data_IF_792548307037
#
_entry.id   IF_792548307037
#
_cell.length_a   1.000
_cell.length_b   1.000
_cell.length_c   1.000
_cell.angle_alpha   90.00
_cell.angle_beta   90.00
_cell.angle_gamma   90.00
#
_symmetry.space_group_name_H-M   'P 1'
#
loop_
_entity.id
_entity.type
_entity.pdbx_description
1 polymer ?
#
# COMPACT_ATOMS: atom_id res chain seq x y z
N UNK A 1 -1.91 -24.51 21.60
CA UNK A 1 -2.93 -23.41 21.11
C UNK A 1 -2.23 -22.87 20.55
N UNK A 2 -3.15 -21.69 19.58
CA UNK A 2 -2.60 -20.80 18.75
C UNK A 2 -2.36 -19.73 19.80
N UNK A 3 -3.32 -19.08 20.75
CA UNK A 3 -2.39 -18.33 21.64
C UNK A 3 -1.10 -18.98 22.37
N UNK A 4 -0.38 -20.01 22.41
CA UNK A 4 0.61 -19.88 23.01
C UNK A 4 2.03 -19.83 21.51
N UNK A 5 1.46 -19.60 20.70
CA UNK A 5 2.54 -19.16 19.87
C UNK A 5 3.19 -17.75 19.28
N UNK A 6 2.25 -16.74 20.01
CA UNK A 6 2.45 -15.61 20.18
C UNK A 6 2.80 -14.59 21.44
N UNK A 7 3.90 -13.97 21.75
CA UNK A 7 3.65 -13.13 22.72
C UNK A 7 2.71 -11.91 22.50
N UNK A 8 2.42 -11.46 21.88
CA UNK A 8 2.02 -9.56 21.23
C UNK A 8 0.60 -10.08 20.52
N UNK A 9 -0.81 -9.56 21.12
CA UNK A 9 -1.76 -9.76 20.00
C UNK A 9 -1.79 -8.23 19.79
N UNK A 10 -2.24 -7.98 18.79
CA UNK A 10 -2.81 -6.72 17.69
C UNK A 10 -4.28 -6.69 17.51
N UNK A 11 -5.30 -6.47 17.82
CA UNK A 11 -6.69 -6.40 17.76
C UNK A 11 -7.39 -5.23 17.01
N UNK A 12 -8.10 -5.86 15.60
CA UNK A 12 -8.69 -4.24 15.19
C UNK A 12 -9.83 -4.44 16.54
N UNK A 13 -11.46 -3.45 16.49
CA UNK A 13 -12.06 -2.78 17.30
C UNK A 13 -12.63 -3.34 16.78
N UNK A 14 -13.51 -2.52 15.39
CA UNK A 14 -14.77 -2.83 14.76
C UNK A 14 -14.99 -4.22 13.92
N UNK A 15 -15.95 -4.76 14.13
CA UNK A 15 -16.05 -6.41 14.21
C UNK A 15 -15.56 -7.11 14.68
N UNK A 16 -14.34 -6.90 15.62
CA UNK A 16 -13.79 -8.10 16.34
C UNK A 16 -13.69 -7.65 17.21
N UNK A 17 -13.85 -7.11 18.14
CA UNK A 17 -13.92 -6.48 19.70
C UNK A 17 -15.62 -6.05 20.16
N UNK A 18 -16.15 -5.11 19.04
CA UNK A 18 -17.36 -4.80 19.10
C UNK A 18 -18.45 -4.27 18.07
N UNK A 19 -19.19 -4.11 17.72
CA UNK A 19 -20.06 -3.89 16.71
C UNK A 19 -21.17 -2.99 17.13
N UNK A 20 -20.88 -1.50 16.54
CA UNK A 20 -21.53 -0.23 17.12
C UNK A 20 -21.50 -0.41 18.90
N UNK A 21 -22.05 -0.13 19.39
CA UNK A 21 -22.04 -0.52 21.11
C UNK A 21 -21.94 -1.48 21.69
N UNK A 22 -22.13 -2.39 20.92
CA UNK A 22 -22.14 -4.35 21.32
C UNK A 22 -21.21 -4.73 21.40
N UNK A 23 -20.63 -5.50 22.89
CA UNK A 23 -19.74 -5.90 22.63
C UNK A 23 -19.38 -7.57 21.69
N UNK A 24 -18.80 -8.00 21.39
CA UNK A 24 -18.89 -8.96 20.20
C UNK A 24 -18.73 -10.44 21.42
N UNK A 25 -19.41 -11.50 21.11
CA UNK A 25 -19.76 -12.87 21.54
C UNK A 25 -18.09 -13.40 22.40
N UNK A 26 -17.61 -13.25 23.42
CA UNK A 26 -16.43 -13.99 23.83
C UNK A 26 -15.31 -12.73 23.78
N UNK A 27 -15.36 -11.79 23.58
CA UNK A 27 -14.49 -10.72 23.41
C UNK A 27 -13.59 -10.19 24.93
N UNK A 28 -14.57 -10.42 26.16
CA UNK A 28 -13.96 -9.94 27.08
C UNK A 28 -13.02 -11.33 27.79
N UNK A 29 -14.05 -12.42 27.50
CA UNK A 29 -13.06 -13.62 27.96
C UNK A 29 -11.79 -14.02 27.47
N UNK A 30 -11.89 -13.05 26.08
CA UNK A 30 -10.47 -13.88 25.08
C UNK A 30 -9.45 -12.84 25.65
N UNK A 31 -9.56 -11.40 25.79
CA UNK A 31 -9.06 -10.47 26.48
C UNK A 31 -8.53 -10.94 28.06
N UNK A 32 -9.06 -11.20 28.57
CA UNK A 32 -8.94 -11.43 30.32
C UNK A 32 -8.08 -13.09 30.15
N UNK A 33 -8.26 -13.92 29.39
CA UNK A 33 -7.18 -14.87 29.69
C UNK A 33 -6.27 -14.96 28.95
N UNK A 34 -5.86 -14.21 28.13
CA UNK A 34 -4.85 -13.67 27.09
C UNK A 34 -3.64 -13.32 28.04
N UNK A 35 -4.13 -12.01 28.64
CA UNK A 35 -3.38 -11.33 29.71
C UNK A 35 -3.36 -12.18 31.00
N UNK A 36 -4.30 -13.08 31.92
CA UNK A 36 -3.70 -14.17 32.32
C UNK A 36 -2.60 -15.36 32.00
N UNK A 37 -2.75 -15.53 30.59
CA UNK A 37 -1.31 -16.20 30.16
C UNK A 37 -0.08 -14.91 29.99
N UNK A 38 0.01 -14.03 30.29
CA UNK A 38 1.35 -12.84 30.23
C UNK A 38 1.08 -12.44 28.97
N UNK A 39 0.35 -12.35 28.29
CA UNK A 39 0.41 -11.48 26.95
C UNK A 39 0.03 -10.50 26.49
N UNK A 40 0.74 -9.92 26.12
CA UNK A 40 0.35 -8.51 25.88
C UNK A 40 -0.28 -8.23 24.77
N UNK A 41 -1.46 -7.27 24.87
CA UNK A 41 -3.24 -7.01 23.96
C UNK A 41 -2.27 -5.41 23.55
N UNK A 42 -2.76 -5.21 22.50
CA UNK A 42 -2.66 -3.76 21.79
C UNK A 42 -4.45 -4.06 20.97
N UNK A 43 -4.69 -2.68 20.95
CA UNK A 43 -5.78 -2.88 20.16
C UNK A 43 -5.66 -1.69 18.61
N UNK A 44 -5.83 -1.67 17.85
CA UNK A 44 -5.20 -0.69 16.85
C UNK A 44 -6.55 -0.57 15.65
N UNK A 45 -7.07 0.55 15.31
CA UNK A 45 -8.20 1.01 14.82
C UNK A 45 -7.77 1.73 13.68
N UNK A 46 -8.85 2.01 12.36
CA UNK A 46 -8.89 3.00 11.72
C UNK A 46 -9.76 4.04 12.32
N UNK A 47 -10.17 3.73 13.19
CA UNK A 47 -11.56 4.80 13.66
C UNK A 47 -10.45 5.72 13.73
N UNK A 48 -10.58 7.25 13.55
CA UNK A 48 -9.91 8.81 14.20
C UNK A 48 -10.51 9.28 14.88
N UNK A 49 -12.14 9.06 14.90
CA UNK A 49 -13.43 9.89 15.88
C UNK A 49 -13.25 10.29 16.85
N UNK A 50 -12.05 9.57 17.94
CA UNK A 50 -11.99 9.31 18.95
C UNK A 50 -10.60 9.78 19.60
N UNK A 51 -10.37 10.80 20.85
CA UNK A 51 -8.78 10.26 21.52
C UNK A 51 -8.68 8.91 22.15
N UNK A 52 -7.36 8.50 21.97
CA UNK A 52 -7.62 7.11 23.03
C UNK A 52 -8.01 7.21 24.19
N UNK A 53 -8.28 7.99 25.03
CA UNK A 53 -8.88 8.21 26.12
C UNK A 53 -10.35 8.13 26.54
N UNK A 54 -11.00 8.28 25.05
CA UNK A 54 -12.49 8.36 24.96
C UNK A 54 -12.65 6.69 24.85
N UNK A 55 -12.05 6.16 23.84
CA UNK A 55 -11.81 4.71 23.40
C UNK A 55 -11.83 3.86 24.62
N UNK A 56 -10.49 4.31 25.54
CA UNK A 56 -10.31 3.17 26.88
C UNK A 56 -11.78 3.81 27.43
N UNK A 57 -11.94 4.71 27.60
CA UNK A 57 -13.77 4.69 28.36
C UNK A 57 -14.15 3.41 28.12
N UNK A 58 -15.02 4.17 26.75
CA UNK A 58 -15.49 2.84 26.16
C UNK A 58 -15.01 1.91 26.31
N UNK A 59 -14.08 0.97 26.01
CA UNK A 59 -13.59 -0.32 26.30
C UNK A 59 -14.07 -0.48 27.89
N UNK A 60 -13.54 0.01 28.61
CA UNK A 60 -13.84 0.31 29.91
C UNK A 60 -15.07 0.28 30.50
N UNK A 61 -15.93 0.63 29.93
CA UNK A 61 -17.58 0.57 30.22
C UNK A 61 -17.81 -0.78 29.89
N UNK A 62 -17.45 -1.27 28.49
CA UNK A 62 -17.86 -2.32 28.04
C UNK A 62 -16.95 -3.27 28.91
N UNK A 63 -16.33 -3.19 29.82
CA UNK A 63 -15.85 -4.26 30.82
C UNK A 63 -14.29 -4.90 30.23
N UNK A 64 -13.53 -4.39 29.76
CA UNK A 64 -12.76 -4.58 29.28
C UNK A 64 -11.60 -3.54 29.48
N UNK A 65 -10.79 -3.93 30.39
CA UNK A 65 -9.93 -3.33 31.38
C UNK A 65 -8.39 -3.07 30.43
N UNK A 66 -8.64 -1.95 29.96
CA UNK A 66 -7.32 -1.46 29.32
C UNK A 66 -6.95 0.01 29.46
N UNK A 67 -5.58 0.30 29.06
CA UNK A 67 -5.16 1.79 29.13
C UNK A 67 -5.21 2.46 27.79
N UNK A 68 -4.71 3.56 28.00
CA UNK A 68 -4.47 4.53 26.73
C UNK A 68 -3.60 4.00 25.95
N UNK A 69 -2.54 3.34 26.15
CA UNK A 69 -1.49 2.82 25.86
C UNK A 69 -1.49 2.17 25.36
N UNK A 70 -2.23 0.94 25.27
CA UNK A 70 -2.73 -0.27 25.12
C UNK A 70 -3.60 0.19 23.84
N UNK A 71 -4.05 1.60 23.07
CA UNK A 71 -4.78 1.81 22.32
C UNK A 71 -4.19 2.44 21.13
N UNK A 72 -3.79 2.16 19.65
CA UNK A 72 -3.62 2.83 18.58
C UNK A 72 -4.81 2.88 18.07
N UNK A 73 -4.91 4.15 17.74
CA UNK A 73 -6.03 4.84 16.80
C UNK A 73 -5.37 5.65 15.71
N UNK A 74 -5.97 5.58 14.18
CA UNK A 74 -5.06 6.27 13.34
C UNK A 74 -5.23 7.95 13.17
N UNK A 75 -6.07 8.46 14.15
CA UNK A 75 -6.43 9.46 14.75
C UNK A 75 -4.83 10.08 15.25
N UNK A 76 -4.91 9.41 16.57
CA UNK A 76 -3.33 9.35 17.44
C UNK A 76 -2.15 9.45 16.77
N UNK A 77 -1.94 8.14 16.20
CA UNK A 77 -0.95 7.69 14.45
C UNK A 77 -0.89 8.60 13.66
N UNK A 78 -1.65 9.88 13.60
CA UNK A 78 -1.53 11.05 12.49
C UNK A 78 -1.43 12.11 13.49
N UNK A 79 -1.51 12.46 14.70
CA UNK A 79 -0.74 13.54 15.63
C UNK A 79 0.50 12.83 16.04
N UNK A 80 1.23 11.75 16.12
CA UNK A 80 2.36 11.44 16.13
C UNK A 80 3.19 11.77 14.95
N UNK A 81 3.01 11.25 13.80
CA UNK A 81 3.22 11.31 12.48
C UNK A 81 3.75 12.92 12.12
N UNK A 82 2.29 13.62 12.47
CA UNK A 82 2.75 15.10 12.22
C UNK A 82 3.79 15.55 13.27
N UNK A 83 3.58 14.89 14.41
CA UNK A 83 5.15 15.79 15.20
C UNK A 83 6.10 15.68 15.32
N UNK A 84 6.47 14.17 14.69
CA UNK A 84 7.90 13.50 14.15
C UNK A 84 8.10 14.25 13.13
N UNK A 85 7.25 14.77 12.17
CA UNK A 85 7.63 15.39 11.27
C UNK A 85 8.03 16.98 10.99
N UNK A 86 7.59 17.70 12.41
CA UNK A 86 7.79 19.08 12.35
C UNK A 86 6.55 19.83 11.97
N UNK A 87 5.55 18.98 11.78
CA UNK A 87 3.90 19.77 11.09
C UNK A 87 3.50 20.10 12.31
N UNK A 88 3.40 21.47 12.79
CA UNK A 88 2.97 22.19 13.39
C UNK A 88 1.33 23.23 13.20
N UNK A 89 0.90 23.61 11.95
CA UNK A 89 0.10 23.91 11.43
C UNK A 89 -0.92 23.34 10.11
N UNK A 90 -1.63 22.68 10.44
CA UNK A 90 -2.75 22.18 9.33
C UNK A 90 -4.21 22.66 9.33
N UNK A 91 -4.49 22.34 8.15
CA UNK A 91 -6.00 22.36 8.15
C UNK A 91 -6.54 21.34 8.02
N UNK A 92 -7.47 20.78 9.07
CA UNK A 92 -7.83 19.33 9.16
C UNK A 92 -9.57 19.49 9.46
N UNK A 93 -9.72 18.52 8.81
CA UNK A 93 -11.20 17.71 8.91
C UNK A 93 -11.24 16.81 9.86
N UNK A 94 -11.77 16.95 10.51
CA UNK A 94 -11.39 16.34 12.53
C UNK A 94 -13.01 16.15 13.09
N UNK A 95 -13.05 14.92 13.64
CA UNK A 95 -14.06 15.46 14.91
C UNK A 95 -13.40 16.30 16.27
N UNK A 96 -14.54 16.65 17.25
CA UNK A 96 -14.01 17.38 18.29
C UNK A 96 -12.75 16.43 19.16
N UNK A 97 -12.91 14.74 19.19
CA UNK A 97 -11.84 13.99 19.61
C UNK A 97 -10.73 14.28 18.87
N UNK A 98 -10.97 14.30 17.69
CA UNK A 98 -9.50 14.19 16.76
C UNK A 98 -8.78 15.15 16.51
N UNK A 99 -9.40 16.51 17.06
CA UNK A 99 -8.72 17.74 16.80
C UNK A 99 -8.05 17.93 18.48
N UNK A 100 -8.99 17.53 19.20
CA UNK A 100 -8.10 17.06 20.66
C UNK A 100 -7.17 16.50 21.29
N UNK A 101 -6.91 15.08 20.11
CA UNK A 101 -5.79 14.50 20.06
C UNK A 101 -4.74 15.01 19.17
N UNK A 102 -4.81 15.46 17.85
CA UNK A 102 -4.26 17.10 17.38
C UNK A 102 -3.48 17.99 18.58
N UNK A 103 -3.93 18.45 19.28
CA UNK A 103 -3.78 19.27 20.35
C UNK A 103 -2.92 19.10 21.13
N UNK A 104 -3.40 18.02 21.70
CA UNK A 104 -2.37 16.77 22.95
C UNK A 104 -0.88 16.86 22.15
N UNK A 105 -0.45 16.72 20.90
CA UNK A 105 0.90 17.27 19.97
C UNK A 105 1.14 18.37 20.03
N UNK A 106 0.59 19.54 19.92
CA UNK A 106 0.90 20.58 19.90
C UNK A 106 0.45 21.56 18.29
N UNK A 107 -0.37 20.77 18.05
CA UNK A 107 -0.43 20.85 16.49
C UNK A 107 -1.58 21.60 16.13
N UNK A 108 -1.51 22.60 15.79
CA UNK A 108 -3.00 23.76 15.68
C UNK A 108 -3.29 23.86 14.44
N UNK A 109 -5.06 23.57 14.40
CA UNK A 109 -5.89 23.39 13.00
C UNK A 109 -5.83 24.75 12.95
N UNK A 110 -5.65 25.32 11.67
CA UNK A 110 -5.83 26.55 10.77
C UNK A 110 -6.63 26.87 9.60
N UNK A 111 -7.65 27.65 9.87
CA UNK A 111 -8.69 27.58 8.61
C UNK A 111 -8.53 28.52 7.35
N UNK A 112 -7.48 29.84 7.90
CA UNK A 112 -7.68 30.96 6.99
C UNK A 112 -6.18 31.05 7.04
N UNK A 113 -5.32 30.36 7.15
CA UNK A 113 -3.84 30.90 6.50
C UNK A 113 -2.96 29.84 6.01
N UNK A 114 -1.82 30.18 5.44
CA UNK A 114 -0.94 28.50 4.60
C UNK A 114 -0.82 27.59 5.83
N UNK A 115 -0.74 26.50 5.83
CA UNK A 115 -0.81 25.33 6.41
C UNK A 115 -0.08 24.48 5.83
N UNK A 116 0.90 23.63 6.56
CA UNK A 116 1.83 22.93 6.33
C UNK A 116 1.23 21.84 5.73
N UNK A 117 -0.01 21.31 6.22
CA UNK A 117 -0.56 19.92 5.31
C UNK A 117 -2.10 20.02 5.74
N UNK A 118 -2.71 19.31 4.39
CA UNK A 118 -4.32 18.97 5.06
C UNK A 118 -4.29 17.55 5.96
N UNK A 119 -5.05 18.06 6.72
CA UNK A 119 -5.51 16.74 7.45
C UNK A 119 -6.94 16.14 7.20
N UNK A 120 -6.73 14.93 6.07
CA UNK A 120 -8.26 14.12 6.08
C UNK A 120 -8.38 13.20 7.22
N UNK A 121 -9.36 13.86 8.13
CA UNK A 121 -9.85 13.03 8.96
C UNK A 121 -11.43 12.30 8.63
N UNK A 122 -12.30 12.11 9.71
CA UNK A 122 -13.85 11.60 9.24
C UNK A 122 -14.21 13.11 10.11
N UNK A 123 -15.46 13.86 9.56
CA UNK A 123 -16.55 14.35 10.54
C UNK A 123 -17.86 14.34 9.74
N UNK A 124 -18.64 14.03 10.07
CA UNK A 124 -20.03 13.99 9.65
C UNK A 124 -20.72 15.35 9.18
N UNK A 125 -19.99 16.41 10.05
CA UNK A 125 -20.27 17.85 9.60
C UNK A 125 -19.76 18.28 8.48
N UNK A 126 -19.35 17.42 7.69
CA UNK A 126 -18.56 17.97 6.86
C UNK A 126 -19.00 18.75 5.66
N UNK A 127 -18.85 19.69 5.12
CA UNK A 127 -19.59 20.48 3.80
C UNK A 127 -18.47 20.86 2.86
N UNK A 128 -19.06 21.20 1.46
CA UNK A 128 -18.29 21.35 0.57
C UNK A 128 -17.47 22.88 0.71
N UNK A 129 -17.93 23.72 1.37
CA UNK A 129 -16.59 25.02 1.87
C UNK A 129 -15.36 24.46 1.83
N UNK A 130 -15.41 23.40 3.78
CA UNK A 130 -14.43 22.85 4.02
C UNK A 130 -13.72 22.15 3.12
N UNK A 131 -14.52 21.47 2.31
CA UNK A 131 -13.58 20.15 1.10
C UNK A 131 -13.10 21.62 -0.11
N UNK A 132 -12.92 22.87 -0.03
CA UNK A 132 -12.92 23.55 -1.05
C UNK A 132 -11.97 24.37 -0.33
N UNK A 133 -11.83 24.18 0.80
CA UNK A 133 -10.57 25.04 1.22
C UNK A 133 -9.40 24.38 1.55
N UNK A 134 -9.72 22.96 2.14
CA UNK A 134 -8.36 21.84 1.66
C UNK A 134 -8.00 22.10 0.77
N UNK A 135 -8.88 22.16 -0.80
CA UNK A 135 -8.24 21.80 -2.03
C UNK A 135 -6.91 22.98 -2.27
N UNK A 136 -7.86 24.58 -1.60
CA UNK A 136 -6.91 25.26 -2.14
C UNK A 136 -5.52 25.43 -0.97
N UNK A 137 -5.43 24.68 0.04
CA UNK A 137 -4.16 24.88 0.57
C UNK A 137 -3.55 23.59 -0.08
N UNK A 138 -3.97 22.60 -0.71
CA UNK A 138 -3.30 21.47 -1.52
C UNK A 138 -2.97 22.34 -2.81
N UNK A 139 -3.59 22.83 -3.34
CA UNK A 139 -2.70 23.83 -4.56
C UNK A 139 -2.31 24.75 -4.31
N UNK A 140 -1.98 25.69 -2.73
CA UNK A 140 -0.89 26.41 -2.53
C UNK A 140 0.34 26.00 -1.98
N UNK A 141 0.58 24.20 -2.23
CA UNK A 141 1.88 23.56 -1.28
C UNK A 141 2.31 22.85 -0.79
N UNK A 142 0.43 22.74 0.43
CA UNK A 142 0.07 21.84 1.52
C UNK A 142 0.60 20.31 1.52
N UNK A 143 1.20 19.86 2.03
CA UNK A 143 1.22 18.26 2.10
C UNK A 143 -0.18 17.86 2.34
N UNK A 144 -0.55 16.56 1.77
CA UNK A 144 -1.69 16.19 1.86
C UNK A 144 -1.73 14.90 2.64
N UNK A 145 -2.19 14.60 3.90
CA UNK A 145 -2.33 13.59 4.78
C UNK A 145 -3.54 13.15 5.61
N UNK A 146 -4.23 11.79 4.83
CA UNK A 146 -5.26 11.00 5.49
C UNK A 146 -5.18 10.17 6.87
N UNK A 147 -6.02 9.72 7.23
CA UNK A 147 -5.63 9.33 8.55
C UNK A 147 -6.27 7.92 8.32
N UNK A 148 -7.10 7.51 7.63
CA UNK A 148 -7.30 6.08 6.58
C UNK A 148 -8.01 6.59 5.11
N UNK A 149 -7.85 5.14 4.39
CA UNK A 149 -8.61 5.21 3.21
C UNK A 149 -9.93 4.27 2.96
N UNK A 150 -10.62 3.98 4.13
CA UNK A 150 -12.17 3.28 4.17
C UNK A 150 -12.75 3.83 3.54
N UNK A 151 -13.42 3.62 2.62
CA UNK A 151 -14.36 4.25 1.86
C UNK A 151 -15.91 4.27 2.41
N UNK A 152 -16.00 3.19 3.10
CA UNK A 152 -16.92 2.86 3.75
C UNK A 152 -17.04 2.30 5.38
N UNK A 153 -17.81 2.49 6.05
CA UNK A 153 -18.01 1.52 7.26
C UNK A 153 -19.64 1.29 7.55
N UNK A 154 -19.84 -0.37 8.06
CA UNK A 154 -21.47 -0.28 8.83
C UNK A 154 -21.81 0.95 9.55
N UNK A 155 -23.09 1.09 8.90
CA UNK A 155 -23.86 1.88 9.75
C UNK A 155 -25.26 0.64 10.24
N UNK A 156 -26.32 1.63 11.17
CA UNK A 156 -27.57 1.03 11.40
C UNK A 156 -28.22 0.81 10.18
N UNK A 157 -28.26 1.84 9.46
CA UNK A 157 -29.13 1.98 8.49
C UNK A 157 -28.46 2.14 7.03
N UNK A 158 -27.38 1.07 6.84
CA UNK A 158 -26.81 0.43 5.77
C UNK A 158 -25.45 1.08 5.84
N UNK A 159 -24.43 1.03 4.79
CA UNK A 159 -23.55 1.81 4.54
C UNK A 159 -23.30 3.16 4.67
N UNK A 160 -22.12 3.69 5.76
CA UNK A 160 -22.02 5.07 5.75
C UNK A 160 -20.95 5.61 5.31
N UNK A 161 -20.27 6.84 4.76
CA UNK A 161 -19.48 7.22 3.71
C UNK A 161 -18.59 7.29 4.98
N UNK A 162 -16.98 6.97 4.67
CA UNK A 162 -15.90 6.71 5.46
C UNK A 162 -15.00 7.78 4.79
N UNK A 163 -13.81 8.49 5.61
CA UNK A 163 -12.72 9.07 5.54
C UNK A 163 -12.20 9.09 3.99
N UNK A 164 -11.71 7.80 3.32
CA UNK A 164 -11.85 7.25 1.95
C UNK A 164 -12.08 8.01 1.04
N UNK A 165 -13.09 7.74 1.02
CA UNK A 165 -14.35 8.41 -0.15
C UNK A 165 -14.09 10.21 -0.38
N UNK A 166 -13.75 10.79 1.01
CA UNK A 166 -13.87 12.24 0.68
C UNK A 166 -12.49 12.85 0.31
N UNK A 167 -11.57 11.72 0.49
CA UNK A 167 -9.76 11.50 0.39
C UNK A 167 -9.52 11.51 -1.47
N UNK A 168 -10.40 10.35 -1.50
CA UNK A 168 -10.63 10.14 -2.98
C UNK A 168 -10.97 11.58 -3.82
N UNK A 169 -12.21 12.06 -3.37
CA UNK A 169 -12.79 13.31 -4.05
C UNK A 169 -11.65 15.07 -3.49
N UNK A 170 -10.88 15.08 -2.79
CA UNK A 170 -10.05 16.00 -2.77
C UNK A 170 -9.06 15.62 -3.64
N UNK A 171 -8.41 14.29 -3.45
CA UNK A 171 -7.42 14.35 -4.55
C UNK A 171 -7.51 14.24 -6.11
N UNK A 172 -9.00 13.89 -6.37
CA UNK A 172 -9.31 13.71 -7.73
C UNK A 172 -9.45 15.16 -8.43
N UNK A 173 -10.16 16.14 -7.33
CA UNK A 173 -9.89 17.86 -7.81
C UNK A 173 -8.55 18.18 -7.96
N UNK A 174 -7.86 18.38 -6.32
CA UNK A 174 -6.39 18.52 -6.38
C UNK A 174 -5.47 18.45 -7.23
N UNK A 175 -5.66 16.90 -7.71
CA UNK A 175 -4.33 16.11 -8.19
C UNK A 175 -3.31 15.61 -7.48
N UNK A 176 -3.71 15.84 -5.93
CA UNK A 176 -2.29 15.73 -4.69
C UNK A 176 -2.94 14.20 -4.50
N UNK A 177 -2.15 13.10 -4.37
CA UNK A 177 -1.87 12.04 -3.72
C UNK A 177 -1.92 12.44 -2.33
N UNK A 178 -3.00 11.54 -1.20
CA UNK A 178 -2.27 11.56 0.54
C UNK A 178 -1.27 10.67 0.84
N UNK A 179 -0.73 10.94 1.79
CA UNK A 179 0.05 9.96 2.64
C UNK A 179 -1.27 9.37 3.60
N UNK A 180 -1.51 7.98 3.62
CA UNK A 180 -2.26 7.81 4.75
C UNK A 180 -1.97 6.87 5.25
N UNK A 181 -2.40 6.94 6.64
CA UNK A 181 -1.52 6.61 8.23
C UNK A 181 -2.04 5.40 8.16
N UNK A 182 -3.59 5.11 8.24
CA UNK A 182 -4.30 3.85 8.98
C UNK A 182 -3.79 2.73 8.03
N UNK A 183 -4.51 1.59 8.55
CA UNK A 183 -4.39 0.33 8.04
C UNK A 183 -4.85 0.16 6.48
N UNK A 184 -4.07 -0.17 5.70
CA UNK A 184 -3.18 -1.33 5.70
C UNK A 184 -1.40 -0.83 5.31
N UNK A 185 -1.73 0.54 5.59
CA UNK A 185 0.41 1.28 5.37
C UNK A 185 0.65 1.31 6.17
N UNK A 186 2.03 1.59 6.31
CA UNK A 186 3.01 0.90 7.41
C UNK A 186 3.19 2.08 8.96
N UNK A 187 2.58 3.25 8.84
CA UNK A 187 2.71 4.31 9.81
C UNK A 187 1.64 3.56 11.47
N UNK A 188 0.27 3.17 10.62
CA UNK A 188 -0.12 2.94 12.07
C UNK A 188 0.00 1.76 12.87
N UNK A 189 1.02 0.78 12.17
CA UNK A 189 1.62 -0.41 12.22
C UNK A 189 2.84 0.04 13.09
N UNK A 190 3.48 0.65 12.61
CA UNK A 190 4.84 1.31 12.97
C UNK A 190 4.65 1.92 14.42
N UNK A 191 3.86 2.45 14.62
CA UNK A 191 3.48 3.04 15.41
C UNK A 191 2.89 2.08 17.05
N UNK A 192 1.90 0.97 16.67
CA UNK A 192 1.96 0.03 17.65
C UNK A 192 3.15 -0.77 18.00
N UNK A 193 3.98 -0.76 17.34
CA UNK A 193 5.34 -1.79 17.00
C UNK A 193 6.46 -0.96 18.46
N UNK A 194 6.54 0.23 18.16
CA UNK A 194 7.64 0.85 18.74
C UNK A 194 7.36 0.72 20.63
N UNK A 195 6.05 0.20 20.94
CA UNK A 195 6.48 0.20 22.20
C UNK A 195 6.63 -1.66 22.63
N UNK A 196 6.80 -2.32 21.14
CA UNK A 196 6.54 -3.50 21.69
C UNK A 196 8.08 -4.11 21.49
N UNK A 197 8.66 -5.01 22.54
CA UNK A 197 9.96 -5.39 22.80
C UNK A 197 10.47 -6.18 21.26
N UNK A 198 11.49 -5.76 20.73
CA UNK A 198 12.36 -6.86 19.46
C UNK A 198 12.46 -7.79 19.77
N UNK A 199 11.73 -8.78 18.69
CA UNK A 199 11.91 -10.30 18.88
C UNK A 199 10.88 -10.80 19.42
N UNK A 200 9.88 -9.83 20.04
CA UNK A 200 8.73 -10.42 20.10
C UNK A 200 7.33 -11.23 18.61
N UNK A 201 6.93 -12.14 19.05
CA UNK A 201 6.12 -12.98 17.97
C UNK A 201 4.66 -12.18 18.27
N UNK A 202 4.22 -11.36 17.10
CA UNK A 202 3.06 -10.98 17.28
C UNK A 202 2.36 -11.61 16.18
N UNK A 203 0.96 -11.03 16.80
CA UNK A 203 0.02 -11.63 15.78
C UNK A 203 -0.99 -10.61 15.50
N UNK A 204 -1.43 -10.11 14.27
CA UNK A 204 -3.02 -9.33 14.14
C UNK A 204 -3.93 -9.73 14.24
N UNK A 205 -5.19 -9.27 14.66
CA UNK A 205 -6.48 -10.51 14.58
C UNK A 205 -7.74 -9.10 13.63
N UNK A 206 -7.65 -9.50 12.76
CA UNK A 206 -8.97 -8.40 12.64
C UNK A 206 -9.94 -9.42 11.75
N UNK A 207 -10.81 -8.52 11.16
CA UNK A 207 -11.91 -8.97 10.57
C UNK A 207 -11.75 -8.30 8.63
N UNK A 208 -11.19 -7.60 8.49
CA UNK A 208 -10.77 -7.18 7.29
C UNK A 208 -9.63 -7.55 6.50
N UNK A 209 -9.79 -8.21 5.43
CA UNK A 209 -8.65 -8.82 4.23
C UNK A 209 -8.06 -7.34 3.61
N UNK A 210 -8.21 -6.24 3.41
CA UNK A 210 -7.92 -5.31 2.98
C UNK A 210 -7.07 -4.52 3.94
N UNK A 211 -7.40 -4.81 5.06
CA UNK A 211 -6.85 -3.46 6.22
C UNK A 211 -6.09 -4.90 7.11
N UNK A 212 -6.46 -5.51 7.69
CA UNK A 212 -5.78 -6.04 9.02
C UNK A 212 -4.68 -7.09 8.73
N UNK A 213 -5.13 -8.01 7.13
CA UNK A 213 -4.70 -9.04 6.81
C UNK A 213 -3.82 -8.35 6.26
N UNK A 214 -3.75 -7.98 4.70
CA UNK A 214 -3.06 -6.95 3.91
C UNK A 214 -1.95 -6.03 4.73
N UNK A 215 -2.69 -5.35 5.81
CA UNK A 215 -1.61 -4.22 6.39
C UNK A 215 -0.09 -5.22 7.25
N UNK A 216 -0.99 -6.13 7.99
CA UNK A 216 0.10 -7.14 8.87
C UNK A 216 1.11 -7.47 7.71
N UNK A 217 0.59 -8.74 6.83
CA UNK A 217 1.24 -8.85 6.25
C UNK A 217 2.63 -8.25 4.82
N UNK A 218 2.15 -7.08 5.10
CA UNK A 218 2.73 -6.01 4.53
C UNK A 218 3.93 -5.65 5.47
N UNK A 219 3.40 -5.92 6.86
CA UNK A 219 4.91 -5.81 8.09
C UNK A 219 5.49 -6.90 8.43
N UNK A 220 5.61 -7.71 7.74
CA UNK A 220 5.70 -9.09 8.10
C UNK A 220 5.26 -10.01 9.50
N UNK A 221 4.10 -9.28 9.93
CA UNK A 221 3.69 -9.92 11.17
C UNK A 221 2.44 -11.11 10.88
N UNK A 222 2.28 -11.95 11.31
CA UNK A 222 1.45 -12.77 11.31
C UNK A 222 -0.27 -12.50 11.20
N UNK A 223 -1.48 -12.93 10.48
CA UNK A 223 -2.08 -12.46 10.64
C UNK A 223 -3.88 -13.58 10.81
N UNK A 224 -4.71 -13.54 11.52
CA UNK A 224 -5.25 -14.14 11.69
C UNK A 224 -6.71 -13.47 11.48
N UNK A 225 -7.85 -13.50 10.36
CA UNK A 225 -9.03 -13.82 9.99
C UNK A 225 -9.86 -13.94 10.97
N UNK A 226 -11.09 -13.24 11.19
CA UNK A 226 -12.10 -13.66 12.18
C UNK A 226 -13.16 -13.47 11.32
N UNK A 227 -13.76 -14.07 10.49
CA UNK A 227 -14.65 -14.19 9.71
C UNK A 227 -15.76 -15.78 9.65
N UNK A 228 -16.46 -15.66 9.57
CA UNK A 228 -18.01 -17.02 9.13
C UNK A 228 -17.44 -17.30 8.07
N UNK A 229 -17.46 -16.36 7.26
CA UNK A 229 -17.55 -16.92 5.42
C UNK A 229 -15.89 -17.56 5.12
N UNK A 230 -16.49 -17.97 3.86
CA UNK A 230 -15.27 -18.85 3.24
C UNK A 230 -14.58 -17.96 2.52
N UNK A 231 -13.14 -17.63 2.55
CA UNK A 231 -12.64 -16.64 1.28
C UNK A 231 -11.73 -17.78 0.19
N UNK A 232 -11.80 -16.59 -0.67
CA UNK A 232 -11.12 -17.59 -1.96
C UNK A 232 -9.82 -16.56 -2.28
N UNK A 233 -8.64 -17.40 -2.45
CA UNK A 233 -7.92 -15.87 -2.90
C UNK A 233 -7.44 -16.44 -4.45
N UNK A 234 -7.40 -15.60 -5.39
CA UNK A 234 -6.50 -15.60 -6.69
C UNK A 234 -5.20 -16.21 -6.95
N UNK A 235 -4.63 -16.76 -5.77
CA UNK A 235 -2.81 -16.64 -5.36
C UNK A 235 -2.82 -17.08 -4.17
N UNK A 236 -1.50 -18.12 -4.25
CA UNK A 236 -0.95 -18.40 -3.05
C UNK A 236 -0.21 -17.40 -2.52
N UNK A 237 -0.01 -16.42 -3.51
CA UNK A 237 1.00 -15.30 -2.94
C UNK A 237 0.06 -13.95 -2.35
N UNK A 238 -1.02 -14.02 -2.73
CA UNK A 238 -2.22 -12.87 -1.84
C UNK A 238 -1.66 -12.45 -0.36
N UNK A 239 -1.07 -11.39 -0.77
CA UNK A 239 -0.72 -10.55 0.99
C UNK A 239 -2.29 -10.78 1.97
N UNK A 240 -3.42 -10.44 1.20
CA UNK A 240 -4.44 -10.67 1.90
C UNK A 240 -4.83 -12.39 2.58
N UNK A 241 -4.09 -13.18 1.94
CA UNK A 241 -4.73 -14.57 2.38
C UNK A 241 -4.09 -14.92 4.25
N UNK A 242 -4.45 -15.56 4.72
CA UNK A 242 -4.76 -15.05 6.09
C UNK A 242 -3.82 -16.74 6.84
N UNK A 243 -2.90 -16.58 7.86
CA UNK A 243 -2.51 -17.60 8.44
C UNK A 243 -3.33 -18.78 8.71
N UNK A 244 -4.51 -18.07 9.27
CA UNK A 244 -5.38 -19.10 9.77
C UNK A 244 -6.99 -17.88 10.21
N UNK A 245 -7.94 -18.48 9.65
CA UNK A 245 -9.40 -18.04 9.65
C UNK A 245 -9.74 -18.59 11.35
N UNK A 246 -10.54 -17.97 11.42
CA UNK A 246 -11.34 -18.21 12.88
C UNK A 246 -12.87 -17.46 12.81
N UNK A 247 -13.75 -18.47 13.15
CA UNK A 247 -14.97 -18.30 13.22
C UNK A 247 -15.63 -17.36 14.73
N UNK A 248 -14.68 -17.89 15.54
CA UNK A 248 -15.07 -16.97 16.89
C UNK A 248 -12.98 -16.90 18.09
N UNK A 249 -13.37 -15.94 18.56
CA UNK A 249 -12.20 -15.45 19.34
C UNK A 249 -12.15 -17.09 20.26
N UNK A 250 -12.34 -17.62 20.24
CA UNK A 250 -12.33 -18.26 21.66
C UNK A 250 -11.43 -19.59 21.04
N UNK A 251 -11.49 -19.98 19.75
CA UNK A 251 -10.72 -20.54 18.72
C UNK A 251 -9.02 -20.16 19.05
N UNK A 252 -8.54 -19.35 19.77
CA UNK A 252 -7.13 -18.87 19.75
C UNK A 252 -6.24 -20.10 20.93
N UNK A 253 -7.83 -20.28 21.80
CA UNK A 253 -7.46 -21.49 22.93
C UNK A 253 -7.70 -23.03 22.63
N UNK A 254 -7.88 -23.56 21.29
CA UNK A 254 -8.47 -25.25 20.89
C UNK A 254 -6.82 -25.19 21.20
N UNK A 255 -6.50 -26.74 21.70
CA UNK A 255 -5.49 -27.28 21.96
C UNK A 255 -4.84 -27.53 20.68
N UNK A 256 -5.81 -28.13 19.64
CA UNK A 256 -5.22 -28.77 17.99
C UNK A 256 -5.05 -27.97 16.88
N UNK A 257 -5.39 -26.71 17.37
CA UNK A 257 -5.29 -25.31 15.89
C UNK A 257 -3.40 -25.18 16.20
N UNK A 258 -3.40 -24.85 14.59
CA UNK A 258 -2.20 -24.83 14.18
C UNK A 258 -2.40 -23.21 12.94
N UNK A 259 -1.20 -22.71 13.07
CA UNK A 259 -1.11 -21.56 12.44
C UNK A 259 -0.67 -21.99 11.28
N UNK A 260 -0.82 -21.61 9.57
CA UNK A 260 0.11 -22.20 8.76
C UNK A 260 0.43 -20.85 8.41
N UNK A 261 1.42 -20.11 8.66
CA UNK A 261 2.46 -19.05 8.60
C UNK A 261 2.22 -18.74 6.97
N UNK A 262 2.14 -17.45 6.59
CA UNK A 262 2.02 -16.42 5.16
C UNK A 262 3.74 -16.48 5.08
N UNK A 263 4.16 -16.39 3.93
CA UNK A 263 5.44 -16.26 4.02
C UNK A 263 5.34 -15.44 2.46
N UNK A 264 6.11 -14.18 3.04
CA UNK A 264 6.45 -13.20 1.53
C UNK A 264 6.80 -13.98 0.56
N UNK A 265 6.15 -13.79 -0.71
CA UNK A 265 6.66 -13.80 -1.57
C UNK A 265 7.71 -13.45 -2.24
N UNK A 266 8.11 -12.28 -1.89
CA UNK A 266 9.66 -11.83 -2.27
C UNK A 266 9.28 -10.08 -3.11
N UNK A 267 8.26 -9.78 -3.26
CA UNK A 267 7.91 -8.67 -3.96
C UNK A 267 6.80 -7.99 -3.15
N UNK A 268 6.61 -6.52 -3.36
CA UNK A 268 6.08 -5.57 -2.55
C UNK A 268 4.27 -6.15 -2.73
N UNK A 269 3.40 -5.79 -2.13
CA UNK A 269 1.63 -5.54 -3.00
C UNK A 269 1.88 -4.68 -3.76
N UNK A 270 1.53 -4.37 -4.49
CA UNK A 270 1.44 -3.33 -5.69
C UNK A 270 0.09 -2.67 -5.31
N UNK A 271 -0.09 -1.23 -5.79
CA UNK A 271 -1.44 -0.96 -5.70
C UNK A 271 -2.12 -0.45 -6.43
N UNK A 272 -2.08 -0.90 -7.81
CA UNK A 272 -2.54 -1.07 -8.87
C UNK A 272 -1.61 -2.39 -10.07
N UNK A 273 -2.93 -2.97 -11.13
CA UNK A 273 -1.84 -3.34 -12.34
C UNK A 273 -2.13 -2.23 -13.84
N UNK A 274 -0.94 -2.45 -14.59
CA UNK A 274 -0.87 -1.50 -15.68
C UNK A 274 -0.30 -2.46 -16.65
N UNK A 275 -0.74 -2.71 -17.82
CA UNK A 275 -0.38 -2.43 -18.81
C UNK A 275 0.76 -2.11 -19.54
N UNK A 276 2.05 -2.70 -19.70
CA UNK A 276 3.92 -1.60 -20.23
C UNK A 276 4.33 -2.56 -21.66
N UNK A 277 4.83 -1.87 -22.18
CA UNK A 277 5.65 -2.43 -23.44
C UNK A 277 6.75 -2.06 -23.28
N UNK A 278 7.76 -2.85 -23.88
CA UNK A 278 9.12 -2.57 -23.53
C UNK A 278 10.08 -3.05 -25.40
N UNK A 279 10.94 -2.83 -25.50
CA UNK A 279 11.23 -3.83 -26.88
C UNK A 279 12.90 -4.06 -26.63
N UNK A 280 12.86 -4.86 -27.44
CA UNK A 280 14.55 -5.75 -27.64
C UNK A 280 14.96 -5.07 -29.09
N UNK A 281 15.50 -4.41 -29.35
CA UNK A 281 16.21 -3.99 -30.52
C UNK A 281 17.62 -4.55 -30.56
N UNK A 282 18.20 -4.97 -31.94
CA UNK A 282 19.62 -5.35 -31.99
C UNK A 282 19.77 -4.39 -33.06
N UNK A 283 21.27 -4.48 -32.97
CA UNK A 283 21.78 -3.29 -33.73
C UNK A 283 22.73 -5.16 -35.29
N UNK A 284 23.21 -4.03 -35.59
CA UNK A 284 23.88 -5.30 -36.86
C UNK A 284 25.09 -5.79 -36.55
N UNK A 285 25.79 -5.67 -35.31
CA UNK A 285 26.69 -6.15 -34.90
C UNK A 285 25.75 -7.23 -33.45
N UNK A 286 24.78 -8.39 -33.66
CA UNK A 286 23.86 -8.22 -32.59
C UNK A 286 23.78 -7.82 -31.03
N UNK A 287 24.49 -6.65 -30.62
CA UNK A 287 23.96 -5.81 -29.41
C UNK A 287 22.88 -5.16 -29.15
N UNK A 288 22.42 -5.43 -27.90
CA UNK A 288 21.33 -5.03 -27.51
C UNK A 288 20.92 -3.75 -27.11
N UNK A 289 20.14 -2.47 -27.33
CA UNK A 289 19.84 -1.34 -27.20
C UNK A 289 19.30 -1.57 -25.69
N UNK A 290 19.95 -0.53 -24.78
CA UNK A 290 19.38 -0.62 -23.40
C UNK A 290 19.76 1.00 -23.06
N UNK A 291 18.67 1.91 -22.23
CA UNK A 291 18.25 3.14 -21.47
C UNK A 291 18.98 2.87 -20.46
N UNK A 292 19.55 4.53 -19.91
CA UNK A 292 19.88 4.99 -18.77
C UNK A 292 18.80 5.81 -17.67
N UNK A 293 18.00 5.40 -17.21
CA UNK A 293 16.84 5.92 -16.82
C UNK A 293 17.40 7.24 -15.78
N UNK A 294 17.01 8.67 -15.34
CA UNK A 294 17.49 9.47 -14.68
C UNK A 294 16.93 9.69 -13.24
N UNK A 295 15.84 8.82 -13.25
CA UNK A 295 15.55 8.56 -11.89
C UNK A 295 16.11 7.75 -10.59
N UNK A 296 16.69 6.65 -11.37
CA UNK A 296 17.30 5.54 -10.65
C UNK A 296 18.96 5.24 -10.95
N UNK A 297 19.23 5.54 -12.03
CA UNK A 297 20.62 5.18 -13.07
C UNK A 297 20.41 4.32 -13.21
N UNK A 298 19.84 3.17 -13.51
CA UNK A 298 20.04 1.66 -13.77
C UNK A 298 19.68 1.47 -15.34
N UNK A 299 20.20 0.37 -15.92
CA UNK A 299 19.95 0.52 -17.24
C UNK A 299 18.60 -0.85 -17.45
N UNK A 300 17.53 -0.35 -18.43
CA UNK A 300 16.87 -0.78 -18.73
C UNK A 300 16.20 -1.00 -20.57
N UNK A 301 15.29 -1.93 -20.76
CA UNK A 301 14.59 -2.24 -21.96
C UNK A 301 14.53 -0.30 -22.47
N UNK A 302 14.32 -0.10 -23.49
CA UNK A 302 13.45 1.22 -23.93
C UNK A 302 11.62 0.37 -23.74
N UNK A 303 11.07 1.10 -22.89
CA UNK A 303 9.86 0.74 -22.44
C UNK A 303 8.70 2.33 -21.94
N UNK A 304 7.40 1.63 -21.68
CA UNK A 304 6.86 2.80 -21.55
C UNK A 304 5.43 2.45 -21.21
N UNK A 305 4.09 3.51 -20.73
CA UNK A 305 2.72 2.82 -20.65
C UNK A 305 2.24 3.19 -21.87
N UNK A 306 1.35 2.14 -22.02
CA UNK A 306 -0.18 2.69 -23.01
C UNK A 306 -0.89 3.78 -22.68
N UNK A 307 -0.87 4.97 -23.94
CA UNK A 307 -1.93 5.86 -23.79
C UNK A 307 -3.77 5.71 -24.17
N UNK A 308 -4.57 6.04 -23.72
CA UNK A 308 -5.98 5.49 -23.77
C UNK A 308 -6.03 6.53 -25.29
N UNK A 309 -6.25 5.22 -26.25
CA UNK A 309 -6.23 4.67 -27.78
C UNK A 309 -5.25 4.74 -28.61
N UNK A 310 -4.11 4.43 -27.72
CA UNK A 310 -2.95 3.64 -28.21
C UNK A 310 -3.57 2.41 -28.65
N UNK A 311 -2.59 1.53 -29.94
CA UNK A 311 -2.49 0.44 -29.48
C UNK A 311 -1.53 -0.21 -29.56
N UNK A 312 -0.63 -1.16 -28.64
CA UNK A 312 0.33 -1.54 -28.11
C UNK A 312 1.76 -1.23 -29.00
N UNK A 313 1.56 -1.35 -30.10
CA UNK A 313 2.15 -1.19 -31.45
C UNK A 313 2.36 0.04 -32.03
N UNK A 314 1.74 1.07 -31.51
CA UNK A 314 1.99 2.53 -31.37
C UNK A 314 3.07 3.28 -30.39
N UNK A 315 1.75 2.37 -29.17
CA UNK A 315 2.78 2.96 -28.19
C UNK A 315 4.24 2.41 -27.42
N UNK A 316 4.70 1.19 -28.25
CA UNK A 316 6.12 0.83 -27.77
C UNK A 316 7.06 1.89 -29.08
N UNK A 317 6.60 2.26 -30.54
CA UNK A 317 6.70 2.91 -31.33
C UNK A 317 6.97 4.00 -31.30
N UNK A 318 6.11 4.72 -30.43
CA UNK A 318 6.17 5.99 -29.42
C UNK A 318 7.32 6.10 -28.56
N UNK A 319 7.09 5.07 -27.90
CA UNK A 319 8.35 5.15 -26.05
C UNK A 319 9.55 5.10 -27.09
N UNK A 320 10.18 4.26 -27.66
CA UNK A 320 10.97 4.33 -28.54
C UNK A 320 11.63 5.50 -28.97
N UNK A 321 10.82 6.33 -30.39
CA UNK A 321 11.36 7.46 -30.78
C UNK A 321 11.60 8.34 -29.13
N UNK A 322 10.55 8.23 -28.48
CA UNK A 322 11.06 9.38 -27.65
C UNK A 322 11.84 8.88 -26.05
N UNK A 323 12.56 8.17 -26.21
CA UNK A 323 13.03 7.36 -25.42
C UNK A 323 14.64 7.20 -26.30
N UNK A 324 14.91 7.15 -27.31
CA UNK A 324 15.62 6.85 -28.18
C UNK A 324 16.23 7.74 -29.29
N UNK A 325 15.13 8.15 -30.10
CA UNK A 325 15.62 9.06 -31.15
C UNK A 325 14.98 8.05 -32.35
N UNK A 326 15.76 6.91 -31.93
CA UNK A 326 14.98 5.97 -33.00
C UNK A 326 13.85 5.14 -33.61
N UNK A 327 13.36 5.07 -35.05
CA UNK A 327 12.57 5.18 -35.79
C UNK A 327 12.36 3.10 -36.07
N UNK A 328 11.23 2.63 -35.12
CA UNK A 328 11.62 1.23 -35.30
C UNK A 328 9.98 0.50 -36.22
N UNK A 329 10.32 -0.23 -36.77
CA UNK A 329 9.24 -1.81 -37.32
C UNK A 329 9.18 -2.82 -36.15
N UNK A 330 7.87 -3.02 -35.63
CA UNK A 330 7.78 -4.47 -34.99
C UNK A 330 7.73 -5.78 -35.66
N UNK A 331 8.54 -6.71 -35.59
CA UNK A 331 8.42 -7.91 -36.03
C UNK A 331 7.65 -8.61 -35.64
N UNK A 332 8.01 -9.00 -34.01
CA UNK A 332 7.20 -9.90 -33.61
C UNK A 332 7.28 -9.56 -31.94
N UNK A 333 5.95 -10.30 -31.03
CA UNK A 333 5.74 -10.19 -29.49
C UNK A 333 6.85 -11.40 -28.98
N UNK A 334 7.60 -11.04 -28.41
CA UNK A 334 8.61 -11.93 -27.96
C UNK A 334 7.86 -12.68 -26.53
N UNK A 335 7.41 -11.82 -26.03
CA UNK A 335 6.70 -12.57 -24.52
C UNK A 335 5.74 -11.29 -24.01
N UNK A 336 4.88 -11.96 -23.11
CA UNK A 336 4.26 -11.47 -21.83
C UNK A 336 4.57 -11.82 -20.57
N UNK A 337 5.12 -10.77 -20.09
CA UNK A 337 5.93 -11.04 -18.55
C UNK A 337 5.08 -10.58 -17.83
N UNK A 338 4.57 -11.00 -16.96
CA UNK A 338 3.41 -10.83 -15.50
C UNK A 338 4.33 -11.29 -14.22
N UNK A 339 5.45 -11.88 -13.87
CA UNK A 339 5.65 -12.70 -12.58
C UNK A 339 5.76 -11.78 -11.67
N UNK A 340 4.94 -11.60 -10.39
CA UNK A 340 5.17 -10.22 -9.93
C UNK A 340 6.48 -9.79 -8.70
N UNK A 341 7.86 -11.31 -9.08
CA UNK A 341 8.44 -11.08 -8.41
C UNK A 341 9.66 -9.81 -9.60
N UNK A 342 9.38 -9.97 -10.70
CA UNK A 342 10.17 -9.22 -11.34
C UNK A 342 9.52 -7.99 -12.41
N UNK A 343 8.16 -8.18 -12.14
CA UNK A 343 7.16 -6.82 -12.65
C UNK A 343 6.50 -6.02 -11.88
N UNK A 344 6.66 -6.17 -10.18
CA UNK A 344 6.44 -5.24 -9.76
C UNK A 344 7.59 -4.40 -9.06
N UNK A 345 6.96 -2.86 -9.25
CA UNK A 345 8.24 -1.68 -9.10
C UNK A 345 7.52 -0.94 -8.23
N UNK A 346 8.28 -0.79 -7.24
CA UNK A 346 8.28 -0.13 -6.19
C UNK A 346 8.95 1.56 -6.69
N UNK A 347 8.13 3.18 -6.44
CA UNK A 347 8.41 3.98 -6.47
C UNK A 347 9.00 5.05 -5.19
N UNK A 348 9.98 5.96 -5.44
CA UNK A 348 10.39 6.45 -4.24
C UNK A 348 9.52 7.36 -3.13
N UNK A 349 7.81 7.45 -3.98
CA UNK A 349 6.67 7.75 -3.64
C UNK A 349 6.21 6.69 -2.62
N UNK A 350 6.69 5.63 -2.13
CA UNK A 350 5.93 4.59 -1.61
C UNK A 350 4.90 4.10 -2.26
N UNK A 351 4.35 3.90 -3.25
CA UNK A 351 3.31 3.35 -4.20
C UNK A 351 4.40 2.10 -4.93
N UNK A 352 3.77 1.13 -5.57
CA UNK A 352 4.03 0.00 -6.00
C UNK A 352 3.15 0.00 -7.19
N UNK A 353 3.97 -0.61 -8.63
CA UNK A 353 2.97 -1.08 -9.89
C UNK A 353 2.88 -2.43 -10.47
N UNK A 354 1.97 -2.80 -10.20
CA UNK A 354 2.88 -4.65 -10.98
C UNK A 354 2.38 -4.47 -12.66
N UNK A 355 3.46 -4.12 -13.45
CA UNK A 355 2.96 -4.17 -14.66
C UNK A 355 2.69 -5.99 -15.53
N UNK A 356 1.86 -5.60 -16.39
CA UNK A 356 2.03 -7.08 -17.21
C UNK A 356 2.48 -6.31 -18.59
N UNK A 357 3.76 -6.48 -18.80
CA UNK A 357 4.68 -6.01 -19.87
C UNK A 357 4.79 -6.93 -21.05
N UNK A 358 4.41 -6.24 -22.09
CA UNK A 358 4.38 -7.01 -23.79
C UNK A 358 5.85 -6.46 -23.82
N UNK A 359 6.90 -7.72 -24.43
CA UNK A 359 7.80 -7.23 -25.02
C UNK A 359 8.12 -7.76 -26.29
N UNK A 360 8.40 -6.77 -27.62
CA UNK A 360 8.41 -6.85 -28.38
C UNK A 360 9.93 -6.49 -29.20
N UNK A 361 10.83 -7.77 -30.34
CA UNK A 361 11.50 -7.61 -30.98
C UNK A 361 11.09 -6.68 -32.02
N UNK A 362 12.04 -5.48 -31.97
CA UNK A 362 11.65 -4.37 -33.40
C UNK A 362 13.36 -4.42 -33.97
N UNK A 363 13.11 -4.16 -34.91
CA UNK A 363 14.46 -3.72 -35.84
C UNK A 363 14.60 -2.22 -36.35
N UNK A 364 15.08 -1.73 -36.60
CA UNK A 364 15.80 -0.19 -36.94
C UNK A 364 15.42 0.57 -38.26
N UNK A 365 14.55 0.93 -38.52
CA UNK A 365 14.57 1.48 -40.18
C UNK A 365 14.81 2.93 -40.50
N UNK A 366 14.62 3.49 -38.98
CA UNK A 366 15.78 4.81 -39.38
C UNK A 366 15.88 5.62 -38.04
N UNK A 367 16.43 6.92 -38.41
CA UNK A 367 16.11 8.06 -36.42
C UNK A 367 18.15 8.18 -36.84
N UNK A 368 18.44 8.82 -35.33
CA UNK A 368 19.55 8.57 -35.10
C UNK A 368 19.62 8.65 -33.18
N UNK A 369 20.51 7.64 -33.06
CA UNK A 369 20.52 7.51 -31.60
C UNK A 369 20.99 8.46 -30.56
N UNK A 370 19.28 9.17 -30.26
CA UNK A 370 20.00 10.27 -28.93
C UNK A 370 18.70 9.91 -27.96
N UNK A 371 19.83 9.89 -26.99
CA UNK A 371 18.93 9.65 -25.67
C UNK A 371 17.93 10.94 -25.16
N UNK A 372 16.57 10.75 -24.95
CA UNK A 372 15.73 11.96 -24.45
C UNK A 372 16.21 12.46 -23.38
N UNK A 373 16.64 13.51 -23.40
CA UNK A 373 17.08 14.47 -22.30
C UNK A 373 16.42 15.13 -20.57
N UNK A 374 14.99 14.05 -21.06
CA UNK A 374 13.57 14.15 -19.54
C UNK A 374 14.14 13.21 -18.68
N UNK A 375 13.33 11.86 -19.63
CA UNK A 375 13.89 10.77 -18.60
C UNK A 375 15.43 9.33 -18.42
N UNK A 376 15.79 9.92 -20.01
CA UNK A 376 16.63 9.35 -19.99
C UNK A 376 17.83 10.09 -20.09
N UNK A 377 19.07 9.44 -19.32
CA UNK A 377 20.24 9.91 -19.38
C UNK A 377 21.63 9.15 -20.66
N UNK A 378 21.40 8.19 -20.85
CA UNK A 378 21.90 7.50 -21.98
C UNK A 378 21.78 6.45 -22.78
N UNK A 379 21.77 6.42 -24.00
CA UNK A 379 20.92 5.21 -24.67
C UNK A 379 22.15 4.77 -25.61
N UNK A 380 22.25 3.05 -25.21
CA UNK A 380 23.84 2.26 -25.78
C UNK A 380 23.21 1.24 -26.07
N UNK A 381 24.06 0.66 -27.01
CA UNK A 381 24.42 -0.73 -27.78
C UNK A 381 25.69 -1.86 -26.44
N UNK A 382 24.68 -2.66 -26.27
CA UNK A 382 25.96 -3.23 -25.24
C UNK A 382 25.83 -5.05 -26.14
N UNK A 383 27.28 -5.67 -25.67
CA UNK A 383 27.29 -7.07 -26.37
C UNK A 383 26.00 -8.01 -25.37
N UNK A 384 25.36 -8.69 -25.66
CA UNK A 384 24.35 -9.63 -25.17
C UNK A 384 25.14 -10.57 -24.12
N UNK A 385 26.46 -10.57 -24.38
CA UNK A 385 27.60 -11.61 -23.40
C UNK A 385 27.96 -10.85 -21.99
N UNK A 386 28.08 -9.25 -22.36
CA UNK A 386 28.68 -8.19 -21.29
C UNK A 386 27.49 -7.19 -21.34
N UNK A 387 26.25 -7.59 -20.48
CA UNK A 387 25.62 -5.98 -20.15
C UNK A 387 26.01 -5.52 -18.83
N UNK A 388 25.67 -4.48 -18.51
CA UNK A 388 26.16 -3.73 -16.95
C UNK A 388 25.53 -3.90 -15.67
N UNK A 389 26.59 -3.79 -14.92
CA UNK A 389 25.87 -4.86 -13.74
C UNK A 389 24.99 -3.88 -12.96
N UNK A 390 24.47 -2.69 -13.58
CA UNK A 390 23.45 -1.79 -12.61
C UNK A 390 22.20 -2.03 -13.83
N UNK A 391 21.36 -2.94 -14.25
CA UNK A 391 20.34 -3.01 -15.19
C UNK A 391 19.40 -3.25 -13.84
N UNK A 392 18.40 -2.79 -14.57
CA UNK A 392 16.79 -3.18 -13.48
C UNK A 392 16.66 -4.24 -13.37
N UNK A 393 15.61 -4.64 -12.10
CA UNK A 393 15.79 -5.90 -12.33
C UNK A 393 14.20 -6.34 -13.09
N UNK A 394 14.71 -6.64 -14.21
CA UNK A 394 13.65 -7.36 -15.04
C UNK A 394 13.71 -8.92 -15.29
N UNK A 395 12.47 -9.50 -16.07
CA UNK A 395 12.65 -10.93 -15.92
C UNK A 395 13.80 -11.28 -16.64
N UNK A 396 14.34 -12.42 -15.52
CA UNK A 396 15.93 -12.97 -16.00
C UNK A 396 15.90 -13.52 -17.05
N UNK A 397 14.78 -13.94 -18.20
CA UNK A 397 14.78 -14.61 -19.04
C UNK A 397 14.24 -13.79 -20.45
N UNK A 398 14.22 -12.42 -20.03
CA UNK A 398 13.52 -11.49 -21.37
C UNK A 398 14.91 -11.31 -22.62
N UNK A 399 16.27 -11.40 -22.26
CA UNK A 399 17.17 -11.68 -23.19
C UNK A 399 17.21 -12.49 -24.45
N UNK A 400 17.14 -14.00 -22.88
CA UNK A 400 17.28 -15.62 -23.86
C UNK A 400 15.98 -15.91 -24.52
N UNK A 401 14.91 -15.38 -23.85
CA UNK A 401 13.44 -15.51 -25.05
C UNK A 401 13.43 -14.84 -26.28
N UNK A 402 14.27 -13.70 -26.40
CA UNK A 402 14.48 -12.59 -27.61
C UNK A 402 15.35 -13.21 -28.70
N UNK A 403 16.37 -13.73 -28.26
CA UNK A 403 17.60 -14.40 -29.11
C UNK A 403 17.14 -15.85 -29.30
N UNK A 404 16.29 -16.45 -28.86
CA UNK A 404 16.12 -17.80 -29.29
C UNK A 404 14.70 -17.91 -30.65
N UNK A 405 14.99 -17.16 -30.99
CA UNK A 405 14.30 -17.11 -32.35
C UNK A 405 13.00 -17.80 -32.47
N UNK A 406 11.91 -18.15 -31.89
CA UNK A 406 11.07 -18.89 -31.85
C UNK A 406 9.83 -18.48 -32.35
N UNK A 407 8.81 -18.66 -33.22
CA UNK A 407 7.94 -18.78 -33.77
C UNK A 407 6.66 -18.63 -32.93
N UNK A 408 6.64 -18.39 -31.61
CA UNK A 408 5.97 -18.38 -30.68
C UNK A 408 6.11 -17.66 -29.36
N UNK A 409 5.08 -16.77 -29.06
CA UNK A 409 5.15 -15.95 -27.81
C UNK A 409 6.07 -16.84 -26.39
N UNK A 410 6.35 -16.57 -25.58
CA UNK A 410 6.77 -16.58 -24.43
C UNK A 410 5.67 -16.26 -23.21
N UNK A 411 5.22 -16.51 -22.49
CA UNK A 411 4.48 -16.27 -21.37
C UNK A 411 5.38 -16.57 -20.02
N UNK A 412 5.75 -15.43 -19.00
CA UNK A 412 6.35 -15.43 -17.98
C UNK A 412 5.64 -14.93 -16.16
#
# INVERSE_FOLDING_TARGET
MIADQYDVFLFDLDGVIYLDDAVLAGSRRCIRKLRAMGKTVYFVTNDPRSTRQEVCNRLNSMKIVVSPEEIITSGWATAQYLAENNISDVFAIATEGFASELEAFGIHTRFDCPCQAVVAGYNENTNFVQIQQAIRHLEAGAQFIATNGDQSFPGRDGRCIATGAMVELISKVSGKQPLIIGKPYSYLFSAALQSITPGSRIVMIGDSLETDILGAHKQGIDAILLSKEKCCFPSKHDYRMPDKIISHLWELFRPTEKVKHWRNPGFVWPDAVKPGVAAVIFNGQRQVLLVKRKDNGLWSLPSGHLEIGETVIDAIKREIQEETGLIVEVEKLVGVYSDPVSQVFSYPSGSATHFITLSFLCCIIGGELQADDREIAEAAFFDTSHLPTNILNMHPQWLTDALANQSFSFLR
#
